data_IF_580307516999
#
_entry.id   IF_580307516999
#
_cell.length_a   1.000
_cell.length_b   1.000
_cell.length_c   1.000
_cell.angle_alpha   90.00
_cell.angle_beta   90.00
_cell.angle_gamma   90.00
#
_symmetry.space_group_name_H-M   'P 1'
#
loop_
_entity.id
_entity.type
_entity.pdbx_description
1 polymer ?
#
# COMPACT_ATOMS: atom_id res chain seq x y z
N UNK A 1 -4.00 -2.04 13.26
CA UNK A 1 -2.77 -3.07 13.80
C UNK A 1 -3.62 -4.24 14.36
N UNK A 2 -4.96 -3.92 15.37
CA UNK A 2 -4.80 -4.68 15.86
C UNK A 2 -5.75 -6.02 15.66
N UNK A 3 -6.48 -5.74 14.47
CA UNK A 3 -7.28 -6.07 13.66
C UNK A 3 -6.47 -7.35 12.82
N UNK A 4 -5.34 -7.58 12.62
CA UNK A 4 -4.59 -8.31 11.91
C UNK A 4 -4.62 -9.77 12.56
N UNK A 5 -4.13 -9.51 13.95
CA UNK A 5 -4.01 -10.44 15.10
C UNK A 5 -5.68 -11.11 15.20
N UNK A 6 -6.33 -10.39 15.28
CA UNK A 6 -8.09 -10.76 15.31
C UNK A 6 -8.33 -12.01 14.29
N UNK A 7 -8.09 -11.12 12.73
CA UNK A 7 -8.59 -12.46 12.01
C UNK A 7 -8.03 -13.38 11.82
N UNK A 8 -6.54 -13.43 12.11
CA UNK A 8 -5.90 -15.08 12.30
C UNK A 8 -6.31 -15.44 13.12
N UNK A 9 -6.68 -15.37 14.37
CA UNK A 9 -8.01 -16.20 15.04
C UNK A 9 -9.14 -16.79 14.56
N UNK A 10 -9.35 -15.84 14.22
CA UNK A 10 -11.09 -16.24 13.13
C UNK A 10 -10.81 -16.98 12.19
N UNK A 11 -9.78 -17.16 11.27
CA UNK A 11 -10.06 -17.79 10.37
C UNK A 11 -9.06 -19.29 10.49
N UNK A 12 -8.64 -19.23 11.39
CA UNK A 12 -8.01 -20.81 12.23
C UNK A 12 -8.70 -21.72 12.77
N UNK A 13 -10.29 -20.99 12.98
CA UNK A 13 -11.15 -21.39 13.89
C UNK A 13 -12.01 -22.59 13.33
N UNK A 14 -12.34 -23.85 13.62
CA UNK A 14 -12.78 -24.56 13.24
C UNK A 14 -14.92 -24.19 13.12
N UNK A 15 -15.03 -23.55 14.63
CA UNK A 15 -15.95 -22.68 14.21
C UNK A 15 -16.51 -21.58 13.68
N UNK A 16 -15.85 -20.91 12.86
CA UNK A 16 -16.12 -20.04 11.92
C UNK A 16 -16.57 -20.53 11.06
N UNK A 17 -17.96 -20.15 10.61
CA UNK A 17 -18.50 -20.62 9.05
C UNK A 17 -17.99 -20.43 7.84
N UNK A 18 -17.65 -20.67 6.58
CA UNK A 18 -16.93 -20.39 5.09
C UNK A 18 -17.29 -19.29 4.93
N UNK A 19 -18.59 -18.38 4.59
CA UNK A 19 -19.39 -17.46 5.03
C UNK A 19 -18.37 -16.34 5.60
N UNK A 20 -18.68 -16.43 7.08
CA UNK A 20 -17.89 -15.54 7.65
C UNK A 20 -15.84 -15.28 7.52
N UNK A 21 -15.21 -16.45 6.87
CA UNK A 21 -14.02 -16.34 6.67
C UNK A 21 -13.75 -15.73 5.27
N UNK A 22 -14.80 -16.14 4.40
CA UNK A 22 -14.74 -15.16 3.34
C UNK A 22 -14.96 -13.88 3.18
N UNK A 23 -15.66 -13.36 4.20
CA UNK A 23 -15.58 -11.80 4.48
C UNK A 23 -14.09 -11.29 5.31
N UNK A 24 -13.69 -12.34 6.23
CA UNK A 24 -12.56 -12.03 7.13
C UNK A 24 -11.39 -12.03 5.90
N UNK A 25 -11.15 -12.55 5.17
CA UNK A 25 -10.10 -12.91 4.03
C UNK A 25 -10.40 -11.03 2.94
N UNK A 26 -11.67 -11.46 2.66
CA UNK A 26 -11.72 -10.17 2.30
C UNK A 26 -11.44 -8.58 2.34
N UNK A 27 -11.11 -8.51 4.44
CA UNK A 27 -10.41 -7.57 4.76
C UNK A 27 -9.15 -7.88 5.48
N UNK A 28 -8.60 -8.95 5.08
CA UNK A 28 -7.09 -9.24 5.21
C UNK A 28 -6.53 -9.08 3.82
N UNK A 29 -7.05 -8.94 2.82
CA UNK A 29 -6.68 -8.86 1.13
C UNK A 29 -6.86 -6.98 1.19
N UNK A 30 -7.79 -6.62 1.72
CA UNK A 30 -8.22 -4.71 1.60
C UNK A 30 -6.58 -4.21 2.90
N UNK A 31 -6.82 -4.66 4.06
CA UNK A 31 -5.85 -3.60 5.27
C UNK A 31 -4.30 -3.99 4.92
N UNK A 32 -3.86 -5.11 4.88
CA UNK A 32 -2.34 -5.82 4.45
C UNK A 32 -2.04 -5.17 3.24
N UNK A 33 -3.00 -4.86 1.65
CA UNK A 33 -2.65 -3.73 1.26
C UNK A 33 -2.63 -2.33 1.65
N UNK A 34 -3.65 -1.90 2.12
CA UNK A 34 -3.26 -0.39 2.60
C UNK A 34 -2.18 -0.19 3.67
N UNK A 35 -2.14 -0.94 4.84
CA UNK A 35 -0.76 -0.78 5.81
C UNK A 35 0.33 -1.28 5.00
N UNK A 36 0.63 -1.30 3.22
CA UNK A 36 1.64 -0.50 3.02
C UNK A 36 1.98 0.43 2.13
N UNK A 37 0.95 0.87 1.89
CA UNK A 37 1.08 2.45 1.62
C UNK A 37 1.75 3.28 2.48
N UNK A 38 2.27 4.30 2.21
CA UNK A 38 3.03 4.95 3.43
C UNK A 38 2.76 5.76 3.85
N UNK A 39 1.42 6.39 3.10
CA UNK A 39 0.49 7.35 3.93
C UNK A 39 -0.89 6.73 4.60
N UNK A 40 -1.21 5.39 4.46
CA UNK A 40 -1.99 5.12 5.50
C UNK A 40 -1.66 4.98 7.17
N UNK A 41 -0.19 5.35 6.96
CA UNK A 41 0.49 4.75 8.12
C UNK A 41 0.63 6.04 9.24
N UNK A 42 0.54 7.01 8.44
CA UNK A 42 1.37 8.24 9.06
C UNK A 42 0.52 9.50 8.93
N UNK A 43 0.57 10.98 9.54
CA UNK A 43 -0.01 12.22 9.23
C UNK A 43 1.22 13.29 9.28
N UNK A 44 1.24 14.34 8.03
CA UNK A 44 2.18 14.88 8.29
C UNK A 44 1.51 16.25 9.34
N UNK A 45 2.51 16.35 10.39
CA UNK A 45 2.21 17.99 11.18
C UNK A 45 2.92 18.66 10.95
N UNK A 46 2.41 20.24 10.14
CA UNK A 46 3.52 21.65 10.35
C UNK A 46 2.65 22.42 11.09
N UNK A 47 3.24 23.89 10.66
CA UNK A 47 2.80 24.87 11.51
C UNK A 47 1.09 24.84 10.95
N UNK A 48 1.04 25.21 9.57
CA UNK A 48 -0.12 25.07 8.54
C UNK A 48 -0.80 23.56 8.67
N UNK A 49 -1.28 22.80 9.16
CA UNK A 49 -1.21 21.63 9.40
C UNK A 49 -1.63 20.69 10.67
N UNK A 50 -1.60 21.78 12.19
CA UNK A 50 -1.34 21.48 13.39
C UNK A 50 -1.84 20.07 14.00
N UNK A 51 -3.24 19.64 13.41
CA UNK A 51 -3.98 18.14 13.01
C UNK A 51 -3.26 17.60 12.78
N UNK A 52 -2.29 17.54 11.48
CA UNK A 52 -1.79 16.73 10.81
C UNK A 52 -2.64 16.76 9.22
N UNK A 53 -1.78 16.28 8.12
CA UNK A 53 -2.64 16.35 6.77
C UNK A 53 -3.62 14.99 6.17
N UNK A 54 -3.41 14.45 7.71
CA UNK A 54 -4.67 13.28 7.00
C UNK A 54 -4.16 12.55 5.80
N UNK A 55 -2.72 11.81 6.25
CA UNK A 55 -2.01 11.08 5.15
C UNK A 55 -2.07 11.69 4.00
N UNK A 56 -2.17 12.60 3.79
CA UNK A 56 -1.41 13.30 2.55
C UNK A 56 -2.99 13.65 2.03
N UNK A 57 -4.10 13.54 2.47
CA UNK A 57 -5.10 14.47 1.83
C UNK A 57 -5.00 15.79 1.62
N UNK A 58 -4.81 16.60 2.70
CA UNK A 58 -4.73 18.38 2.79
C UNK A 58 -3.65 18.48 2.03
N UNK A 59 -2.95 17.66 1.56
CA UNK A 59 -1.38 18.53 0.29
C UNK A 59 -2.21 18.12 -0.93
N UNK A 60 -2.31 19.23 -1.49
CA UNK A 60 -3.16 19.80 -2.40
C UNK A 60 -2.34 19.77 -3.32
N UNK A 61 -2.16 19.11 -5.20
CA UNK A 61 -1.52 19.19 -6.49
C UNK A 61 -2.21 20.46 -7.08
N UNK A 62 -2.92 20.07 -7.67
CA UNK A 62 -4.09 20.80 -8.50
C UNK A 62 -5.56 20.71 -9.02
N UNK A 63 -6.29 20.73 -10.03
CA UNK A 63 -7.28 20.63 -10.50
C UNK A 63 -7.94 19.65 -11.43
N UNK A 64 -6.57 19.06 -11.47
CA UNK A 64 -6.54 17.90 -12.77
C UNK A 64 -6.45 16.56 -11.34
N UNK A 65 -6.98 14.98 -11.80
CA UNK A 65 -6.46 13.80 -11.37
C UNK A 65 -4.86 13.81 -10.96
N UNK A 66 -4.14 13.25 -10.50
CA UNK A 66 -4.69 13.00 -8.98
C UNK A 66 -4.42 14.50 -8.42
N UNK A 67 -5.49 14.78 -7.42
CA UNK A 67 -5.83 16.19 -6.42
C UNK A 67 -5.12 16.57 -5.37
N UNK A 68 -4.64 15.34 -5.12
CA UNK A 68 -4.06 15.41 -3.75
C UNK A 68 -2.89 14.46 -3.61
N UNK A 69 -1.74 14.75 -2.76
CA UNK A 69 -1.13 13.34 -2.30
C UNK A 69 -1.29 12.33 -2.04
N UNK A 70 -2.40 11.77 -1.36
CA UNK A 70 -2.71 10.59 -0.81
C UNK A 70 -3.31 9.76 -1.94
N UNK A 71 -3.99 10.84 -2.80
CA UNK A 71 -4.82 10.36 -4.15
C UNK A 71 -3.91 9.82 -5.39
N UNK A 72 -2.78 10.62 -5.26
CA UNK A 72 -1.80 10.54 -6.01
C UNK A 72 -1.20 8.84 -5.77
N UNK A 73 -0.77 8.43 -4.18
CA UNK A 73 -0.30 7.23 -3.83
C UNK A 73 -1.29 6.35 -4.04
N UNK A 74 -2.50 6.19 -3.27
CA UNK A 74 -3.48 5.45 -4.11
C UNK A 74 -3.73 4.89 -5.20
N UNK A 75 -3.53 5.74 -6.49
CA UNK A 75 -3.78 5.36 -7.65
C UNK A 75 -2.46 5.55 -8.35
N UNK A 76 -1.07 5.34 -7.88
CA UNK A 76 0.01 5.32 -8.47
C UNK A 76 0.42 4.39 -9.82
N UNK A 77 -0.25 3.48 -9.60
CA UNK A 77 -0.44 2.47 -11.14
C UNK A 77 -1.11 2.98 -12.46
N UNK A 78 -2.19 3.22 -11.92
CA UNK A 78 -2.86 4.22 -12.89
C UNK A 78 -2.61 5.77 -13.28
N UNK A 79 -1.47 6.23 -12.46
CA UNK A 79 -0.69 7.31 -12.88
C UNK A 79 0.27 7.16 -13.77
N UNK A 80 1.12 6.40 -13.45
CA UNK A 80 2.23 5.72 -13.71
C UNK A 80 2.06 5.04 -15.73
N UNK A 81 1.49 4.32 -15.40
CA UNK A 81 0.47 3.56 -16.69
C UNK A 81 -0.75 3.57 -16.85
N UNK A 82 -0.82 4.68 -17.47
CA UNK A 82 -2.22 5.05 -17.57
C UNK A 82 -2.96 3.78 -18.19
N UNK A 83 -4.03 3.01 -18.05
CA UNK A 83 -4.79 2.25 -19.02
C UNK A 83 -5.63 2.16 -20.09
N UNK A 84 -5.68 1.40 -20.89
CA UNK A 84 -5.85 2.23 -22.81
C UNK A 84 -7.36 1.68 -22.11
N UNK A 85 -8.28 2.04 -23.19
CA UNK A 85 -9.45 2.42 -23.28
C UNK A 85 -10.39 0.68 -23.49
N UNK A 86 -9.78 -0.10 -24.35
CA UNK A 86 -10.16 -1.49 -24.72
C UNK A 86 -9.29 -2.50 -23.77
N UNK A 87 -8.76 -2.10 -22.19
CA UNK A 87 -7.97 -3.36 -21.73
C UNK A 87 -9.04 -3.25 -20.22
N UNK A 88 -9.28 -4.75 -20.16
CA UNK A 88 -9.81 -5.20 -19.18
C UNK A 88 -9.13 -4.82 -17.73
N UNK A 89 -9.59 -4.29 -16.80
CA UNK A 89 -9.25 -4.12 -15.78
C UNK A 89 -8.51 -5.28 -14.69
N UNK A 90 -8.86 -6.59 -14.92
CA UNK A 90 -8.41 -7.61 -14.55
C UNK A 90 -7.13 -7.90 -15.43
N UNK A 91 -6.99 -7.69 -16.63
CA UNK A 91 -5.98 -8.34 -17.39
C UNK A 91 -4.75 -6.85 -17.47
N UNK A 92 -4.83 -5.63 -16.77
CA UNK A 92 -4.61 -4.68 -16.69
C UNK A 92 -3.69 -4.73 -15.61
N UNK A 93 -4.54 -4.95 -14.08
CA UNK A 93 -3.86 -5.18 -13.36
C UNK A 93 -2.73 -6.38 -13.08
N UNK A 94 -3.24 -7.62 -13.96
CA UNK A 94 -2.84 -8.98 -13.54
C UNK A 94 -1.47 -8.49 -13.93
N UNK A 95 -1.19 -7.84 -15.22
CA UNK A 95 0.27 -7.70 -16.14
C UNK A 95 1.07 -6.56 -15.31
N UNK A 96 0.77 -6.18 -14.46
CA UNK A 96 1.11 -5.15 -13.78
C UNK A 96 1.74 -5.24 -12.60
N UNK A 97 0.83 -6.78 -11.85
CA UNK A 97 0.90 -7.66 -10.53
C UNK A 97 2.71 -8.13 -11.19
N UNK A 98 2.19 -8.74 -11.96
CA UNK A 98 3.66 -9.64 -12.74
C UNK A 98 4.75 -9.03 -13.00
N UNK A 99 4.59 -7.65 -13.76
CA UNK A 99 5.80 -7.07 -13.65
C UNK A 99 6.41 -6.75 -12.80
N UNK A 100 5.75 -6.24 -11.39
CA UNK A 100 6.01 -6.03 -10.25
C UNK A 100 7.05 -7.10 -9.28
N UNK A 101 6.37 -8.57 -8.93
CA UNK A 101 6.44 -9.49 -8.70
C UNK A 101 7.87 -9.80 -9.51
N UNK A 102 7.85 -9.68 -10.89
CA UNK A 102 9.73 -9.98 -11.84
C UNK A 102 10.38 -8.77 -11.43
N UNK A 103 10.13 -7.74 -11.52
CA UNK A 103 11.20 -6.48 -11.37
C UNK A 103 11.57 -6.73 -9.34
N UNK A 104 10.38 -7.19 -8.51
CA UNK A 104 10.92 -7.29 -7.09
C UNK A 104 10.83 -8.75 -6.52
N UNK A 105 11.55 -9.91 -6.70
CA UNK A 105 11.25 -11.06 -6.57
C UNK A 105 11.43 -11.11 -4.57
N UNK A 106 10.75 -12.47 -4.74
CA UNK A 106 10.67 -12.79 -2.82
C UNK A 106 12.00 -12.32 -2.41
N UNK A 107 12.79 -12.91 -2.83
CA UNK A 107 14.53 -12.55 -2.15
C UNK A 107 14.98 -11.54 -2.04
N UNK A 108 14.47 -10.69 -2.37
CA UNK A 108 14.90 -9.08 -2.23
C UNK A 108 14.76 -9.07 -0.91
N UNK A 109 13.30 -9.33 -0.74
CA UNK A 109 12.97 -8.96 0.77
C UNK A 109 13.21 -10.09 1.78
N UNK A 110 14.25 -10.79 1.89
CA UNK A 110 14.57 -11.85 2.87
C UNK A 110 14.77 -11.13 4.21
N UNK A 111 13.79 -11.67 5.27
CA UNK A 111 14.02 -11.47 6.66
C UNK A 111 12.78 -10.41 7.35
N UNK A 112 12.32 -9.73 6.00
CA UNK A 112 11.57 -8.93 5.89
C UNK A 112 9.66 -9.24 6.02
N UNK A 113 9.77 -10.85 5.57
CA UNK A 113 8.46 -11.37 5.71
C UNK A 113 7.82 -11.88 6.75
N UNK A 114 7.84 -11.24 7.99
CA UNK A 114 7.57 -11.03 9.18
C UNK A 114 5.48 -10.96 9.53
N UNK A 115 5.23 -11.98 9.88
CA UNK A 115 3.95 -11.85 10.24
C UNK A 115 3.28 -11.54 11.36
N UNK A 116 3.92 -11.70 12.13
CA UNK A 116 3.50 -11.94 13.72
C UNK A 116 3.23 -10.38 13.96
N UNK A 117 3.86 -9.39 13.87
CA UNK A 117 3.31 -8.08 14.06
C UNK A 117 3.47 -6.95 13.07
N UNK A 118 2.05 -6.48 12.81
CA UNK A 118 2.05 -5.61 11.91
C UNK A 118 1.97 -3.89 12.38
N UNK A 119 2.34 -4.03 13.80
CA UNK A 119 3.70 -2.45 13.75
C UNK A 119 4.73 -2.60 13.57
N UNK A 120 5.33 -3.32 12.82
CA UNK A 120 6.71 -3.56 12.11
C UNK A 120 6.07 -2.60 10.66
N UNK A 121 5.41 -3.42 10.06
CA UNK A 121 4.50 -2.88 8.82
C UNK A 121 4.55 -1.61 8.77
N UNK A 122 3.65 -1.21 10.13
CA UNK A 122 2.94 0.54 10.24
C UNK A 122 4.56 1.22 9.89
N UNK A 123 5.17 1.27 11.46
CA UNK A 123 6.72 1.52 11.28
C UNK A 123 7.31 1.90 10.03
N UNK A 124 7.63 0.81 9.29
CA UNK A 124 8.35 0.54 7.78
C UNK A 124 7.74 1.73 7.04
N UNK A 125 5.87 1.71 7.12
CA UNK A 125 5.42 2.71 6.41
C UNK A 125 5.96 4.35 6.68
N UNK A 126 5.56 4.30 7.64
CA UNK A 126 5.42 5.84 8.72
C UNK A 126 7.59 6.38 8.29
N UNK A 127 8.35 5.31 8.52
CA UNK A 127 9.32 5.20 8.10
C UNK A 127 10.21 6.24 6.45
N UNK A 128 9.46 5.38 5.71
CA UNK A 128 9.32 6.02 4.42
C UNK A 128 8.67 7.31 4.15
N UNK A 129 7.13 7.50 4.50
CA UNK A 129 6.70 8.70 4.76
C UNK A 129 7.76 9.65 5.38
N UNK A 130 8.22 10.02 5.96
CA UNK A 130 9.42 10.80 7.03
C UNK A 130 10.55 10.84 5.93
N UNK A 131 11.09 9.58 5.42
CA UNK A 131 12.36 9.91 4.59
C UNK A 131 12.19 10.22 2.98
N UNK A 132 10.43 9.79 2.56
CA UNK A 132 11.04 10.25 0.79
C UNK A 132 9.57 10.57 0.24
N UNK A 133 8.75 10.49 1.25
CA UNK A 133 7.56 10.97 0.78
C UNK A 133 6.90 12.75 0.53
N UNK A 134 7.78 13.44 1.26
CA UNK A 134 7.49 14.86 1.56
C UNK A 134 8.69 15.32 1.42
N UNK A 135 9.57 15.07 -0.11
CA UNK A 135 11.04 15.93 0.02
C UNK A 135 11.10 17.55 -0.22
N UNK A 136 11.62 18.46 -0.45
CA UNK A 136 11.58 19.62 -0.63
C UNK A 136 11.24 20.27 -1.67
N UNK A 137 11.55 19.56 -2.83
CA UNK A 137 11.07 20.37 -4.41
C UNK A 137 9.37 19.56 -4.43
N UNK A 138 8.78 18.41 -3.21
CA UNK A 138 6.96 18.58 -3.59
C UNK A 138 6.64 19.58 -3.25
N UNK A 139 5.21 20.22 -3.75
CA UNK A 139 4.48 21.77 -3.24
C UNK A 139 3.40 21.64 -3.45
N UNK A 140 2.66 22.38 -2.50
CA UNK A 140 1.10 22.36 -3.23
C UNK A 140 0.98 23.28 -3.99
N UNK A 141 -0.32 22.42 -4.24
CA UNK A 141 -0.81 23.59 -5.95
C UNK A 141 0.06 23.51 -7.20
N UNK A 142 1.04 22.59 -7.15
CA UNK A 142 1.93 22.02 -8.22
C UNK A 142 1.68 20.48 -8.27
N UNK A 143 1.96 20.22 -9.70
CA UNK A 143 2.07 18.65 -10.08
C UNK A 143 3.52 18.18 -9.87
N UNK A 144 3.70 17.37 -9.07
CA UNK A 144 4.53 16.40 -8.74
C UNK A 144 6.07 16.64 -9.88
N UNK A 145 7.02 16.54 -9.51
CA UNK A 145 7.87 16.49 -10.21
C UNK A 145 8.47 15.10 -11.52
N UNK A 146 9.22 15.19 -12.03
CA UNK A 146 9.07 13.49 -12.56
C UNK A 146 10.53 12.74 -11.81
N UNK A 147 11.41 13.42 -11.36
CA UNK A 147 12.06 12.85 -9.86
C UNK A 147 11.09 11.93 -9.18
N UNK A 148 10.19 13.06 -8.61
CA UNK A 148 9.46 12.48 -7.42
C UNK A 148 8.40 11.27 -8.08
N UNK A 149 7.78 11.76 -9.65
CA UNK A 149 6.84 10.76 -9.61
C UNK A 149 7.78 9.32 -10.33
N UNK A 150 8.81 9.07 -10.31
CA UNK A 150 9.94 8.07 -10.82
C UNK A 150 9.98 7.59 -8.97
N UNK A 151 10.54 8.32 -8.25
CA UNK A 151 10.89 7.82 -6.47
C UNK A 151 9.63 6.70 -6.50
N UNK A 152 8.46 8.04 -6.65
CA UNK A 152 6.95 7.58 -5.57
C UNK A 152 6.53 5.84 -6.59
N UNK A 153 6.42 5.70 -7.50
CA UNK A 153 5.89 4.89 -8.23
C UNK A 153 7.50 3.76 -8.47
N UNK A 154 8.69 3.60 -8.19
CA UNK A 154 9.46 2.80 -7.93
C UNK A 154 9.33 2.37 -6.12
N UNK A 155 9.08 3.09 -5.05
CA UNK A 155 8.98 3.10 -3.85
C UNK A 155 7.58 2.05 -4.08
N UNK A 156 6.39 2.49 -4.49
CA UNK A 156 5.24 1.79 -4.32
C UNK A 156 5.40 0.26 -5.07
N UNK A 157 5.77 -0.05 -6.04
CA UNK A 157 6.40 -1.17 -6.59
C UNK A 157 6.46 -2.15 -5.56
N UNK A 158 7.65 -1.53 -4.75
CA UNK A 158 8.31 -2.32 -3.71
C UNK A 158 7.03 -2.68 -2.47
N UNK A 159 6.62 -1.63 -2.35
CA UNK A 159 5.73 -2.23 -1.11
C UNK A 159 5.11 -2.76 -1.35
N UNK A 160 4.50 -2.64 -3.03
CA UNK A 160 3.07 -3.77 -3.51
C UNK A 160 3.68 -5.47 -3.77
N UNK A 161 5.01 -5.43 -3.88
CA UNK A 161 5.75 -6.49 -3.72
C UNK A 161 5.54 -7.17 -2.51
N UNK A 162 6.41 -6.34 -1.47
CA UNK A 162 5.98 -7.26 -0.25
C UNK A 162 4.86 -7.39 0.06
N UNK A 163 4.00 -6.75 0.27
CA UNK A 163 2.40 -6.62 0.72
C UNK A 163 2.09 -8.01 0.17
N UNK A 164 2.35 -8.56 -1.26
CA UNK A 164 1.80 -9.53 -1.98
C UNK A 164 2.39 -10.81 -1.07
N UNK A 165 3.82 -10.85 -0.59
CA UNK A 165 4.88 -11.70 -0.35
C UNK A 165 4.08 -11.72 1.10
N UNK A 166 4.00 -10.80 1.71
CA UNK A 166 3.66 -11.06 3.05
C UNK A 166 2.22 -11.77 3.25
N UNK A 167 1.28 -11.13 2.26
CA UNK A 167 0.01 -12.01 1.92
C UNK A 167 -0.03 -13.86 1.61
N UNK A 168 0.79 -13.54 1.06
CA UNK A 168 0.61 -15.15 0.63
C UNK A 168 1.39 -15.83 1.60
N UNK A 169 2.05 -15.62 2.63
CA UNK A 169 3.13 -16.39 3.75
C UNK A 169 1.47 -16.39 4.31
N UNK A 170 0.95 -15.25 4.98
CA UNK A 170 -0.01 -15.18 5.79
C UNK A 170 -1.21 -16.31 5.63
N UNK A 171 -1.68 -16.16 4.45
CA UNK A 171 -2.62 -17.19 3.94
C UNK A 171 -2.24 -18.88 3.76
N UNK A 172 -1.11 -18.92 3.03
CA UNK A 172 -0.28 -20.37 3.18
C UNK A 172 0.06 -20.67 5.36
N UNK A 173 0.37 -20.01 5.74
CA UNK A 173 0.23 -20.01 7.13
C UNK A 173 -1.06 -21.23 7.75
N UNK A 174 -1.93 -20.04 7.53
CA UNK A 174 -3.67 -21.07 7.27
C UNK A 174 -3.84 -22.05 6.92
N UNK A 175 -4.28 -21.79 5.23
CA UNK A 175 -4.84 -22.62 4.38
C UNK A 175 -4.17 -23.83 3.91
N UNK A 176 -2.13 -23.39 3.92
CA UNK A 176 -1.22 -24.11 3.45
C UNK A 176 -1.19 -25.90 3.54
N UNK A 177 -2.27 -26.44 4.56
CA UNK A 177 -2.30 -27.83 5.03
C UNK A 177 -2.61 -28.65 4.09
#
# INVERSE_FOLDING_TARGET
MERISLFRETLNSEETSAEEKAIQIAWILHLVGDIHMPLHNTSRVTEDTPDGDRGGNSFRFGDSWPWNLHAYWDGIIDVANPKGDDVEDFEYYLSNAEMIKTKHPKSEFNGLIDLQDSQVWNNEGKEITMKKVYPEDLKQNEQPSEEYKEMAYNMAQKRMALSGYRMAEFLNEIFGK
#
